data_IF_894493838368
#
_entry.id   IF_894493838368
#
_cell.length_a   1.000
_cell.length_b   1.000
_cell.length_c   1.000
_cell.angle_alpha   90.00
_cell.angle_beta   90.00
_cell.angle_gamma   90.00
#
_symmetry.space_group_name_H-M   'P 1'
#
loop_
_entity.id
_entity.type
_entity.pdbx_description
1 polymer ?
#
# COMPACT_ATOMS: atom_id res chain seq x y z
N UNK A 1 4.15 -13.13 1.58
CA UNK A 1 5.19 -12.25 0.69
C UNK A 1 4.75 -10.40 1.13
N UNK A 2 5.33 -9.72 1.28
CA UNK A 2 5.65 -8.48 1.53
C UNK A 2 5.58 -7.99 -0.30
N UNK A 3 4.28 -7.31 -0.23
CA UNK A 3 4.57 -6.21 -1.67
C UNK A 3 4.42 -4.47 -1.35
N UNK A 4 5.05 -4.03 -1.70
CA UNK A 4 5.01 -2.34 -1.90
C UNK A 4 4.26 -1.80 -3.00
N UNK A 5 3.34 -1.04 -2.79
CA UNK A 5 2.14 -0.26 -2.82
C UNK A 5 2.63 1.12 -2.78
N UNK A 6 3.25 1.83 -4.47
CA UNK A 6 2.89 2.89 -4.76
C UNK A 6 1.99 3.58 -5.46
N UNK A 7 1.60 4.47 -4.69
CA UNK A 7 0.63 5.56 -5.90
C UNK A 7 0.67 6.83 -5.92
N UNK A 8 1.22 6.97 -7.56
CA UNK A 8 1.29 8.02 -7.52
C UNK A 8 -0.33 8.69 -8.39
N UNK A 9 -0.80 10.17 -7.45
CA UNK A 9 -2.17 10.44 -7.96
C UNK A 9 -2.19 12.05 -7.30
N UNK A 10 -2.63 12.77 -7.84
CA UNK A 10 -2.96 14.18 -7.47
C UNK A 10 -4.07 14.61 -7.01
N UNK A 11 -3.78 14.94 -5.70
CA UNK A 11 -4.54 15.34 -4.45
C UNK A 11 -5.04 16.58 -4.39
N UNK A 12 -4.77 17.29 -5.60
CA UNK A 12 -5.15 18.96 -5.67
C UNK A 12 -6.39 18.86 -6.14
N UNK A 13 -7.02 17.61 -6.72
CA UNK A 13 -9.03 17.68 -7.09
C UNK A 13 -9.60 17.37 -5.96
N UNK A 14 -10.54 17.06 -5.63
CA UNK A 14 -11.47 15.91 -4.99
C UNK A 14 -11.93 14.58 -5.56
N UNK A 15 -11.83 15.00 -6.79
CA UNK A 15 -11.49 13.58 -7.17
C UNK A 15 -10.58 12.89 -7.29
N UNK A 16 -9.42 12.99 -7.08
CA UNK A 16 -7.99 12.59 -6.82
C UNK A 16 -7.69 11.58 -5.22
N UNK A 17 -8.12 12.79 -4.35
CA UNK A 17 -8.34 12.82 -3.00
C UNK A 17 -9.38 11.60 -2.63
N UNK A 18 -10.23 11.06 -3.54
CA UNK A 18 -11.52 10.05 -2.91
C UNK A 18 -10.89 8.86 -4.12
N UNK A 19 -10.11 8.97 -4.73
CA UNK A 19 -9.10 7.65 -5.59
C UNK A 19 -8.43 7.30 -4.66
N UNK A 20 -7.77 8.31 -3.57
CA UNK A 20 -6.50 7.50 -3.07
C UNK A 20 -7.07 7.04 -1.49
N UNK A 21 -8.22 8.09 -0.87
CA UNK A 21 -9.18 7.15 -0.01
C UNK A 21 -9.45 5.70 -0.47
N UNK A 22 -10.09 5.45 -1.81
CA UNK A 22 -10.68 4.31 -2.05
C UNK A 22 -9.26 2.90 -1.82
N UNK A 23 -8.19 3.83 -2.41
CA UNK A 23 -6.95 3.04 -2.70
C UNK A 23 -6.09 2.45 -1.32
N UNK A 24 -6.55 3.50 -0.33
CA UNK A 24 -5.50 3.38 1.03
C UNK A 24 -6.88 2.41 1.98
N UNK A 25 -7.93 2.41 1.45
CA UNK A 25 -9.12 1.73 2.52
C UNK A 25 -8.84 -0.04 1.86
N UNK A 26 -8.92 -0.09 0.44
CA UNK A 26 -8.50 -1.45 -0.05
C UNK A 26 -6.62 -2.29 0.45
N UNK A 27 -5.90 -1.11 0.05
CA UNK A 27 -4.37 -1.76 0.82
C UNK A 27 -4.72 -2.16 2.25
N UNK A 28 -5.49 -1.22 3.43
CA UNK A 28 -5.48 -1.66 4.52
C UNK A 28 -6.05 -2.77 4.53
N UNK A 29 -6.59 -3.37 4.18
CA UNK A 29 -7.31 -4.80 4.62
C UNK A 29 -6.16 -5.48 3.96
N UNK A 30 -5.20 -5.62 3.64
CA UNK A 30 -3.99 -6.25 3.68
C UNK A 30 -2.82 -5.95 4.15
N UNK A 31 -2.89 -5.28 4.96
CA UNK A 31 -1.82 -3.99 5.41
C UNK A 31 -1.78 -3.20 5.93
N UNK A 32 -0.45 -1.91 5.69
CA UNK A 32 -0.26 -0.83 6.39
C UNK A 32 -0.42 0.42 5.59
N UNK A 33 -1.15 1.46 5.67
CA UNK A 33 -0.15 2.85 5.08
C UNK A 33 1.10 3.28 5.76
N UNK A 34 2.11 3.54 4.93
CA UNK A 34 3.56 3.61 5.65
C UNK A 34 4.10 5.29 5.39
N UNK A 35 3.50 5.69 4.16
CA UNK A 35 3.33 7.07 4.11
C UNK A 35 2.30 7.47 3.58
N UNK A 36 2.16 8.89 3.03
CA UNK A 36 0.84 9.65 2.29
C UNK A 36 0.11 8.85 1.22
N UNK A 37 0.85 8.44 0.32
CA UNK A 37 0.16 7.09 -0.77
C UNK A 37 1.18 6.00 -0.89
N UNK A 38 2.19 5.63 0.14
CA UNK A 38 2.18 3.94 -0.05
C UNK A 38 2.10 3.51 1.42
N UNK A 39 1.68 2.11 0.96
CA UNK A 39 1.56 0.68 1.43
C UNK A 39 2.08 0.03 1.52
N UNK A 40 2.59 -0.51 2.52
CA UNK A 40 2.72 -2.22 2.54
C UNK A 40 1.87 -2.82 3.07
N UNK A 41 2.09 -3.79 2.18
CA UNK A 41 0.82 -5.18 1.77
C UNK A 41 1.23 -6.62 2.07
N UNK A 42 1.12 -6.96 3.23
CA UNK A 42 1.50 -8.74 3.50
C UNK A 42 0.30 -9.22 2.88
N UNK A 43 0.73 -10.14 2.00
CA UNK A 43 -0.21 -10.72 0.70
C UNK A 43 0.32 -12.48 0.70
N UNK A 44 -0.59 -13.35 0.48
CA UNK A 44 0.20 -14.80 0.11
C UNK A 44 -0.62 -14.73 -1.68
N UNK A 45 -0.32 -15.47 -2.81
CA UNK A 45 -0.19 -15.16 -4.15
C UNK A 45 -1.92 -14.96 -4.52
N UNK A 46 -2.96 -15.75 -3.98
CA UNK A 46 -4.32 -15.72 -3.76
C UNK A 46 -4.57 -13.84 -3.99
N UNK A 47 -4.33 -14.00 -2.76
CA UNK A 47 -4.47 -12.39 -1.67
C UNK A 47 -3.85 -11.08 -2.50
N UNK A 48 -2.95 -11.30 -3.19
CA UNK A 48 -1.91 -10.39 -4.26
C UNK A 48 -2.73 -10.02 -5.35
N UNK A 49 -3.86 -11.27 -6.00
CA UNK A 49 -4.28 -11.24 -7.28
C UNK A 49 -5.53 -10.32 -7.23
N UNK A 50 -5.84 -10.73 -5.88
CA UNK A 50 -7.64 -9.95 -5.73
C UNK A 50 -7.12 -8.03 -5.26
N UNK A 51 -5.70 -7.83 -4.41
CA UNK A 51 -5.58 -6.63 -4.28
C UNK A 51 -5.15 -6.39 -5.81
N UNK A 52 -4.63 -6.62 -6.46
CA UNK A 52 -3.76 -6.09 -7.72
C UNK A 52 -5.37 -5.22 -8.65
N UNK A 53 -5.75 -6.42 -8.87
CA UNK A 53 -7.49 -6.25 -9.52
C UNK A 53 -8.30 -5.25 -9.01
N UNK A 54 -8.39 -5.30 -7.63
CA UNK A 54 -9.20 -4.26 -7.02
C UNK A 54 -8.47 -2.96 -7.33
N UNK A 55 -7.33 -2.77 -6.83
CA UNK A 55 -6.09 -1.23 -7.40
C UNK A 55 -6.48 -0.82 -8.59
N UNK A 56 -6.24 -1.54 -9.47
CA UNK A 56 -6.58 -1.41 -10.77
C UNK A 56 -7.73 -0.93 -11.75
N UNK A 57 -8.87 -1.56 -10.76
CA UNK A 57 -10.47 -1.08 -10.63
C UNK A 57 -10.39 0.33 -10.27
N UNK A 58 -9.49 0.94 -9.35
CA UNK A 58 -9.56 1.99 -8.64
C UNK A 58 -9.40 3.21 -9.05
N UNK A 59 -8.49 3.13 -9.77
CA UNK A 59 -7.31 4.43 -10.23
C UNK A 59 -7.85 5.04 -11.76
N UNK A 60 -7.68 5.90 -12.05
CA UNK A 60 -7.56 6.52 -13.50
C UNK A 60 -6.28 6.44 -14.27
N UNK A 61 -5.78 5.59 -14.93
CA UNK A 61 -4.43 5.41 -15.72
C UNK A 61 -4.38 6.30 -16.35
N UNK A 62 -4.78 6.99 -16.84
CA UNK A 62 -4.44 8.66 -17.80
C UNK A 62 -3.96 9.47 -16.57
N UNK A 63 -4.03 9.29 -15.34
CA UNK A 63 -4.06 10.61 -15.14
C UNK A 63 -3.03 10.04 -13.39
N UNK A 64 -2.92 9.10 -13.00
CA UNK A 64 -2.45 8.36 -11.81
C UNK A 64 -1.49 7.00 -12.10
N UNK A 65 -0.83 6.41 -11.55
CA UNK A 65 0.18 5.62 -11.57
C UNK A 65 0.31 4.59 -10.44
N UNK A 66 0.28 3.02 -10.54
CA UNK A 66 0.42 2.38 -9.45
C UNK A 66 2.11 1.55 -9.57
N UNK A 67 2.70 1.46 -8.79
CA UNK A 67 3.99 0.96 -8.76
C UNK A 67 4.01 -0.19 -7.72
N UNK A 68 4.37 -1.93 -8.03
CA UNK A 68 4.37 -2.73 -7.04
C UNK A 68 5.58 -2.79 -6.81
N UNK A 69 6.48 -2.75 -5.81
CA UNK A 69 7.77 -3.63 -5.60
C UNK A 69 7.14 -5.24 -4.53
N UNK A 70 7.97 -6.27 -5.25
CA UNK A 70 7.78 -7.60 -4.79
C UNK A 70 9.31 -7.24 -3.79
N UNK A 71 9.02 -7.39 -2.41
CA UNK A 71 9.89 -7.52 -1.63
C UNK A 71 9.86 -8.82 -1.51
N UNK A 72 9.14 -9.81 -0.96
CA UNK A 72 9.38 -11.15 -0.88
C UNK A 72 9.18 -11.47 0.80
N UNK A 73 9.51 -13.01 0.56
CA UNK A 73 9.45 -13.52 1.94
C UNK A 73 10.47 -12.51 3.12
N UNK A 74 11.73 -12.36 2.69
CA UNK A 74 12.77 -11.74 3.65
C UNK A 74 12.79 -10.09 3.61
N UNK A 75 11.71 -9.75 3.72
CA UNK A 75 11.75 -8.50 3.24
C UNK A 75 11.91 -7.30 4.53
N UNK A 76 12.33 -7.65 5.99
CA UNK A 76 12.20 -7.04 7.13
C UNK A 76 13.76 -6.26 6.98
N UNK A 77 14.58 -7.07 6.59
CA UNK A 77 16.11 -6.30 6.47
C UNK A 77 16.18 -5.51 5.03
N UNK A 78 15.23 -5.40 4.28
CA UNK A 78 15.45 -4.76 3.24
C UNK A 78 14.55 -3.64 3.18
N UNK A 79 14.14 -2.78 4.27
CA UNK A 79 13.24 -1.94 4.58
C UNK A 79 13.68 -0.58 5.88
N UNK A 80 14.23 0.27 5.84
CA UNK A 80 14.78 1.25 6.57
C UNK A 80 14.03 2.53 6.47
N UNK A 81 13.44 3.03 7.73
CA UNK A 81 13.15 4.29 8.05
C UNK A 81 13.45 5.38 8.46
N UNK A 82 13.47 6.89 7.93
CA UNK A 82 13.83 7.77 8.50
C UNK A 82 12.92 8.91 8.48
N UNK A 83 12.64 9.51 9.63
CA UNK A 83 11.68 10.52 9.53
C UNK A 83 10.38 10.72 10.62
N UNK A 84 9.57 11.97 10.22
CA UNK A 84 8.63 11.96 11.31
C UNK A 84 8.13 11.26 11.64
N UNK A 85 7.64 9.82 11.10
CA UNK A 85 6.90 8.94 11.77
C UNK A 85 7.55 7.98 12.62
N UNK A 86 7.23 6.84 13.13
CA UNK A 86 7.69 6.07 13.77
C UNK A 86 7.20 4.82 13.04
N UNK A 87 7.64 3.74 12.56
CA UNK A 87 7.40 2.49 11.75
C UNK A 87 6.25 2.07 13.13
N UNK A 88 4.61 1.94 12.96
CA UNK A 88 3.82 1.29 14.00
C UNK A 88 4.65 -0.37 13.48
N UNK A 89 4.99 -0.77 15.14
CA UNK A 89 5.55 -1.68 15.36
C UNK A 89 5.25 -3.17 14.82
N UNK A 90 5.53 -3.94 13.73
CA UNK A 90 4.84 -5.39 12.85
C UNK A 90 5.16 -6.26 14.00
N UNK A 91 6.60 -6.52 14.75
CA UNK A 91 6.74 -7.35 15.33
C UNK A 91 6.19 -8.11 16.59
N UNK A 92 5.11 -7.67 16.66
CA UNK A 92 4.15 -8.71 17.65
C UNK A 92 2.84 -8.56 18.01
N UNK A 93 1.95 -9.60 17.28
CA UNK A 93 0.25 -9.78 17.64
C UNK A 93 -0.32 -8.67 18.49
N UNK A 94 -1.00 -8.23 17.24
CA UNK A 94 -2.50 -7.60 17.91
C UNK A 94 -3.03 -8.73 18.49
N UNK A 95 -3.22 -9.18 19.84
CA UNK A 95 -4.00 -9.90 20.61
C UNK A 95 -4.63 -8.36 21.28
N UNK A 96 -6.33 -8.72 20.22
CA UNK A 96 -7.70 -8.32 21.27
C UNK A 96 -7.82 -7.19 21.62
#
# INVERSE_FOLDING_TARGET
MLVLVTYDVSTTTAPGRKRLARVAKTCEGYGMRVQYSVFECEVDPGQWERLKQGLLGLIEPTQDSLRFYFLGSNWERRVEHHGAKPKPDTGGLLMV
#
